data_IF_497487465886
#
_entry.id   IF_497487465886
#
_cell.length_a   1.000
_cell.length_b   1.000
_cell.length_c   1.000
_cell.angle_alpha   90.00
_cell.angle_beta   90.00
_cell.angle_gamma   90.00
#
_symmetry.space_group_name_H-M   'P 1'
#
loop_
_entity.id
_entity.type
_entity.pdbx_description
1 polymer ?
#
# COMPACT_ATOMS: atom_id res chain seq x y z
N UNK A 1 2.51 -11.15 -5.07
CA UNK A 1 2.22 -9.66 -4.96
C UNK A 1 3.51 -8.86 -5.39
N UNK A 2 3.26 -7.91 -6.62
CA UNK A 2 4.30 -7.92 -7.11
C UNK A 2 4.63 -6.03 -7.16
N UNK A 3 5.78 -5.78 -5.94
CA UNK A 3 6.37 -4.52 -5.99
C UNK A 3 7.41 -4.21 -6.94
N UNK A 4 7.17 -2.76 -7.59
CA UNK A 4 8.44 -1.97 -8.19
C UNK A 4 8.42 -0.87 -7.85
N UNK A 5 10.01 -0.71 -7.42
CA UNK A 5 10.16 0.73 -6.70
C UNK A 5 11.36 1.25 -7.61
N UNK A 6 10.87 2.44 -8.46
CA UNK A 6 12.02 3.54 -9.50
C UNK A 6 12.78 4.46 -8.70
N UNK A 7 13.86 4.36 -8.69
CA UNK A 7 14.51 5.13 -8.15
C UNK A 7 15.59 6.61 -8.48
N UNK A 8 15.17 7.32 -9.25
CA UNK A 8 15.99 8.47 -10.48
C UNK A 8 17.78 8.41 -9.81
N UNK A 9 18.49 8.70 -10.66
CA UNK A 9 19.98 9.00 -10.05
C UNK A 9 19.98 10.17 -10.09
N UNK A 10 19.79 11.28 -10.19
CA UNK A 10 19.59 12.70 -10.28
C UNK A 10 19.46 13.54 -8.48
N UNK A 11 18.88 12.56 -8.33
CA UNK A 11 18.67 12.49 -6.65
C UNK A 11 20.24 12.13 -5.80
N UNK A 12 20.77 12.59 -6.06
CA UNK A 12 22.77 11.71 -5.66
C UNK A 12 22.77 12.09 -3.90
N UNK A 13 22.67 13.28 -3.29
CA UNK A 13 23.15 12.88 -1.62
C UNK A 13 22.01 11.78 -1.12
N UNK A 14 20.20 12.78 -1.47
CA UNK A 14 19.53 12.03 -0.63
C UNK A 14 19.26 10.62 -0.72
N UNK A 15 19.30 10.09 -2.27
CA UNK A 15 18.64 8.95 -2.83
C UNK A 15 20.22 7.91 -2.31
N UNK A 16 21.11 8.22 -1.69
CA UNK A 16 22.30 7.22 -1.90
C UNK A 16 21.64 5.88 -1.16
N UNK A 17 21.11 5.53 -0.04
CA UNK A 17 21.05 5.05 0.97
C UNK A 17 19.77 3.95 0.21
N UNK A 18 18.85 4.68 -0.07
CA UNK A 18 17.91 4.50 -1.07
C UNK A 18 18.22 3.52 -2.03
N UNK A 19 19.36 3.44 -2.95
CA UNK A 19 19.95 2.71 -3.73
C UNK A 19 20.85 1.83 -3.42
N UNK A 20 21.48 1.77 -2.00
CA UNK A 20 22.01 0.61 -1.43
C UNK A 20 21.14 -0.16 -1.18
N UNK A 21 19.94 -0.01 -0.59
CA UNK A 21 18.58 -0.73 -0.45
C UNK A 21 17.18 -1.47 -1.57
N UNK A 22 18.23 -0.60 -2.57
CA UNK A 22 17.31 -1.12 -3.70
C UNK A 22 18.15 -2.48 -4.43
N UNK A 23 19.85 -2.15 -4.35
CA UNK A 23 20.26 -3.54 -4.55
C UNK A 23 20.23 -4.40 -3.83
N UNK A 24 19.66 -4.50 -2.88
CA UNK A 24 19.46 -5.90 -1.86
C UNK A 24 17.64 -6.33 -2.15
N UNK A 25 16.97 -5.95 -3.14
CA UNK A 25 15.90 -6.25 -4.31
C UNK A 25 15.93 -7.63 -4.65
N UNK A 26 15.34 -8.82 -4.79
CA UNK A 26 15.67 -10.02 -5.46
C UNK A 26 15.73 -9.69 -6.45
N UNK A 27 15.67 -8.87 -7.23
CA UNK A 27 16.19 -8.60 -9.06
C UNK A 27 15.94 -7.13 -8.90
N UNK A 28 17.14 -6.17 -9.60
CA UNK A 28 17.70 -5.30 -9.55
C UNK A 28 18.51 -5.65 -10.92
N UNK A 29 18.04 -3.85 -11.06
CA UNK A 29 18.52 -3.35 -12.57
C UNK A 29 18.64 -1.74 -12.76
N UNK A 30 19.46 -1.61 -13.70
CA UNK A 30 19.20 -0.13 -14.03
C UNK A 30 18.98 -0.27 -15.81
N UNK A 31 18.31 1.23 -15.87
CA UNK A 31 17.37 1.62 -17.12
C UNK A 31 17.65 2.99 -17.70
N UNK A 32 17.80 3.36 -18.70
CA UNK A 32 18.39 4.37 -19.07
C UNK A 32 16.63 5.26 -19.43
N UNK A 33 15.78 6.54 -18.58
CA UNK A 33 14.84 6.34 -18.50
C UNK A 33 14.71 8.22 -19.35
N UNK A 34 14.56 8.87 -20.52
CA UNK A 34 14.53 10.22 -20.46
C UNK A 34 16.20 10.51 -20.31
N UNK A 35 16.19 11.38 -19.64
CA UNK A 35 17.59 12.28 -19.81
C UNK A 35 18.70 11.79 -18.37
N UNK A 36 18.13 10.36 -17.94
CA UNK A 36 19.17 9.91 -16.70
C UNK A 36 18.76 8.38 -16.27
N UNK A 37 19.92 7.91 -15.70
CA UNK A 37 19.64 6.70 -15.25
C UNK A 37 18.76 6.66 -14.20
N UNK A 38 18.28 5.14 -14.06
CA UNK A 38 17.09 4.97 -12.86
C UNK A 38 17.43 3.57 -12.37
N UNK A 39 17.38 3.56 -11.13
CA UNK A 39 17.55 2.13 -10.56
C UNK A 39 16.40 1.45 -10.24
N UNK A 40 16.43 0.34 -10.54
CA UNK A 40 14.93 -0.28 -10.25
C UNK A 40 14.91 -1.51 -9.38
N UNK A 41 14.35 -1.88 -8.26
CA UNK A 41 14.18 -2.93 -7.64
C UNK A 41 13.29 -3.26 -7.72
N UNK A 42 12.53 -4.39 -8.07
CA UNK A 42 11.66 -5.56 -8.02
C UNK A 42 11.33 -6.86 -7.10
N UNK A 43 10.28 -6.54 -6.42
CA UNK A 43 9.89 -7.45 -5.01
C UNK A 43 9.02 -8.99 -5.85
N UNK A 44 9.32 -9.52 -6.56
CA UNK A 44 8.01 -10.40 -7.46
C UNK A 44 6.72 -11.20 -6.40
N UNK A 45 7.42 -11.22 -5.32
CA UNK A 45 6.75 -11.28 -3.82
C UNK A 45 6.94 -10.94 -2.32
N UNK A 46 6.02 -10.16 -2.62
CA UNK A 46 6.05 -8.77 -1.51
C UNK A 46 6.10 -9.18 -0.09
N UNK A 47 4.89 -10.27 0.21
CA UNK A 47 4.86 -10.86 1.30
C UNK A 47 6.38 -11.85 1.70
N UNK A 48 7.15 -12.20 1.07
CA UNK A 48 8.82 -12.97 1.65
C UNK A 48 9.79 -12.21 1.55
N UNK A 49 9.13 -10.83 0.68
CA UNK A 49 10.51 -9.90 0.81
C UNK A 49 10.03 -8.75 1.75
N UNK A 50 8.94 -8.56 2.52
CA UNK A 50 8.13 -7.51 3.17
C UNK A 50 9.60 -6.65 3.89
N UNK A 51 10.19 -7.58 4.76
CA UNK A 51 10.87 -6.34 5.61
C UNK A 51 12.21 -5.52 4.78
N UNK A 52 12.66 -5.98 3.87
CA UNK A 52 13.45 -5.32 2.38
C UNK A 52 12.70 -4.11 2.01
N UNK A 53 11.92 -4.59 1.44
CA UNK A 53 10.75 -3.37 0.78
C UNK A 53 10.30 -2.40 0.95
N UNK A 54 10.05 -2.69 3.31
CA UNK A 54 9.36 -1.99 4.16
C UNK A 54 10.72 -0.72 3.57
N UNK A 55 11.84 -1.52 4.31
CA UNK A 55 12.84 -0.39 4.66
C UNK A 55 13.01 0.86 3.27
N UNK A 56 12.64 -0.35 1.85
CA UNK A 56 13.63 0.60 0.88
C UNK A 56 12.47 1.35 0.82
N UNK A 57 11.43 1.59 0.95
CA UNK A 57 9.58 2.30 1.22
C UNK A 57 10.30 3.27 2.18
N UNK A 58 10.44 3.31 3.20
CA UNK A 58 10.99 4.32 4.60
C UNK A 58 11.82 5.47 3.92
N UNK A 59 12.78 4.75 3.02
CA UNK A 59 13.93 5.89 2.10
C UNK A 59 12.99 6.74 0.81
N UNK A 60 12.68 6.07 0.12
CA UNK A 60 11.86 6.78 -0.86
C UNK A 60 10.89 7.41 -0.71
N UNK A 61 10.04 7.05 -0.12
CA UNK A 61 9.26 8.17 0.68
C UNK A 61 9.53 9.75 0.45
N UNK A 62 10.27 10.52 0.86
CA UNK A 62 11.52 11.34 0.76
C UNK A 62 11.82 11.62 -0.73
N UNK A 63 11.63 11.13 -1.40
CA UNK A 63 12.23 11.10 -2.73
C UNK A 63 11.20 12.27 -3.58
N UNK A 64 11.31 13.03 -3.69
CA UNK A 64 10.45 13.86 -4.91
C UNK A 64 9.80 13.13 -6.44
N UNK A 65 10.96 12.30 -7.15
CA UNK A 65 10.55 11.74 -8.22
C UNK A 65 10.77 10.10 -8.34
N UNK A 66 11.13 9.64 -6.66
CA UNK A 66 10.73 8.06 -6.58
C UNK A 66 9.62 7.25 -7.18
N UNK A 67 9.04 6.29 -7.78
CA UNK A 67 7.74 6.14 -8.13
C UNK A 67 7.92 4.84 -7.88
N UNK A 68 6.80 4.55 -7.04
CA UNK A 68 6.53 2.80 -6.74
C UNK A 68 5.15 2.40 -7.64
N UNK A 69 5.46 1.04 -7.73
CA UNK A 69 4.31 0.63 -8.25
C UNK A 69 3.77 -1.17 -7.76
N UNK A 70 2.50 -1.32 -7.51
CA UNK A 70 1.94 -2.10 -6.92
C UNK A 70 0.91 -3.26 -7.84
N UNK A 71 1.45 -4.72 -8.59
CA UNK A 71 0.95 -5.59 -9.74
C UNK A 71 0.62 -3.78 -10.83
N UNK A 72 1.46 -3.89 -11.22
CA UNK A 72 1.61 -2.27 -12.09
C UNK A 72 1.10 -1.45 -12.18
N UNK A 73 0.10 -0.96 -11.09
CA UNK A 73 -0.01 -0.01 -10.99
C UNK A 73 0.03 1.41 -9.96
N UNK A 74 0.29 1.95 -10.63
CA UNK A 74 1.66 3.34 -9.50
C UNK A 74 0.61 3.63 -8.13
N UNK A 75 1.42 3.59 -7.35
CA UNK A 75 1.10 4.22 -6.04
C UNK A 75 0.72 5.34 -5.69
N UNK A 76 -0.59 5.90 -6.02
CA UNK A 76 -0.52 7.33 -5.98
C UNK A 76 -0.73 8.11 -4.60
N UNK A 77 -0.46 7.62 -3.59
CA UNK A 77 -0.23 7.86 -2.39
C UNK A 77 0.33 6.95 -1.06
N UNK A 78 1.43 7.20 -1.36
CA UNK A 78 3.25 6.75 -0.63
C UNK A 78 2.43 6.56 0.75
N UNK A 79 2.47 7.71 1.29
CA UNK A 79 2.35 7.68 3.37
C UNK A 79 1.03 6.99 3.60
N UNK A 80 -0.13 6.50 2.63
CA UNK A 80 -0.90 5.36 2.94
C UNK A 80 -0.99 4.19 2.96
N UNK A 81 -0.26 4.21 1.40
CA UNK A 81 0.42 2.57 0.98
C UNK A 81 1.47 2.25 1.98
N UNK A 82 2.14 3.03 2.82
CA UNK A 82 3.16 3.04 3.81
C UNK A 82 2.77 2.51 4.89
N UNK A 83 2.04 2.77 5.17
CA UNK A 83 0.98 2.68 6.58
C UNK A 83 0.37 1.38 6.32
N UNK A 84 -0.35 1.28 5.48
CA UNK A 84 -1.22 -0.19 5.10
C UNK A 84 -0.13 -0.96 5.47
N UNK A 85 1.16 -0.35 4.47
CA UNK A 85 2.10 -2.39 4.70
C UNK A 85 2.83 -2.15 5.69
N UNK A 86 2.99 -1.27 6.59
CA UNK A 86 3.09 -1.37 8.18
C UNK A 86 2.59 -2.32 8.67
N UNK A 87 1.23 -2.07 8.76
CA UNK A 87 0.36 -2.52 9.36
C UNK A 87 -0.23 -3.79 8.96
N UNK A 88 0.23 -4.66 7.64
CA UNK A 88 -0.10 -5.46 6.98
C UNK A 88 1.12 -6.73 7.72
N UNK A 89 2.51 -5.87 7.85
CA UNK A 89 3.61 -6.65 7.99
C UNK A 89 3.26 -6.90 10.19
N UNK A 90 2.99 -6.47 10.39
CA UNK A 90 2.29 -6.38 11.89
C UNK A 90 1.69 -7.66 11.96
N UNK A 91 0.68 -7.53 11.77
CA UNK A 91 -0.50 -8.35 10.85
C UNK A 91 0.20 -9.61 10.99
N UNK A 92 1.06 -10.26 10.25
CA UNK A 92 2.50 -11.78 10.24
C UNK A 92 2.60 -12.11 11.44
N UNK A 93 2.78 -11.27 12.31
CA UNK A 93 3.52 -11.45 13.66
C UNK A 93 2.15 -12.29 14.55
N UNK A 94 1.17 -12.00 14.00
CA UNK A 94 -0.22 -11.96 14.89
C UNK A 94 -0.72 -13.63 14.62
N UNK A 95 -1.30 -14.16 15.96
CA UNK A 95 -2.04 -15.76 15.57
C UNK A 95 -3.33 -15.34 14.79
N UNK A 96 -3.98 -14.56 15.07
CA UNK A 96 -5.00 -13.87 14.19
C UNK A 96 -4.52 -12.65 13.12
N UNK A 97 -4.27 -12.88 12.15
CA UNK A 97 -4.16 -11.60 11.42
C UNK A 97 -5.14 -10.65 10.78
N UNK A 98 -6.20 -11.35 10.99
CA UNK A 98 -7.74 -10.68 10.71
C UNK A 98 -7.89 -9.89 12.07
N UNK A 99 -8.48 -10.35 13.02
CA UNK A 99 -8.45 -9.99 14.24
C UNK A 99 -7.53 -8.59 14.74
N UNK A 100 -6.39 -8.83 14.48
CA UNK A 100 -5.16 -7.72 14.64
C UNK A 100 -5.79 -6.64 13.73
N UNK A 101 -5.91 -6.84 12.78
CA UNK A 101 -6.12 -5.80 11.43
C UNK A 101 -7.89 -5.52 12.59
N UNK A 102 -9.10 -5.89 12.66
CA UNK A 102 -9.52 -5.39 12.93
C UNK A 102 -9.49 -5.03 14.54
N UNK A 103 -8.95 -4.96 15.59
CA UNK A 103 -8.26 -4.63 16.40
C UNK A 103 -7.59 -2.91 16.19
N UNK A 104 -6.94 -2.93 15.54
CA UNK A 104 -6.26 -1.64 15.28
C UNK A 104 -6.87 -0.55 14.49
N UNK A 105 -7.81 -1.17 13.50
CA UNK A 105 -8.56 -0.29 13.33
C UNK A 105 -10.01 0.42 14.07
N UNK A 106 -10.07 -0.37 15.25
CA UNK A 106 -10.97 0.11 16.45
C UNK A 106 -10.29 0.84 17.15
N UNK A 107 -9.07 0.97 17.39
CA UNK A 107 -8.35 2.25 17.44
C UNK A 107 -8.13 3.56 17.11
N UNK A 108 -7.73 3.03 15.65
CA UNK A 108 -7.50 4.17 15.22
C UNK A 108 -8.66 5.31 14.54
N UNK A 109 -9.87 5.00 14.65
CA UNK A 109 -11.16 5.59 14.70
C UNK A 109 -11.60 6.65 15.46
N UNK A 110 -10.78 6.44 16.76
CA UNK A 110 -10.79 6.88 17.87
C UNK A 110 -10.22 8.19 18.41
N UNK A 111 -9.20 7.99 17.58
CA UNK A 111 -8.39 9.32 17.54
C UNK A 111 -7.96 10.51 16.88
N UNK A 112 -9.28 10.16 15.32
CA UNK A 112 -8.87 11.01 14.08
C UNK A 112 -10.37 11.33 13.66
N UNK A 113 -11.28 11.94 14.18
CA UNK A 113 -11.75 12.93 14.07
C UNK A 113 -12.80 12.41 12.88
N UNK A 114 -13.28 10.81 12.18
CA UNK A 114 -14.64 10.70 11.71
C UNK A 114 -15.74 10.69 12.44
N UNK A 115 -16.73 11.36 12.64
CA UNK A 115 -18.29 11.53 13.41
C UNK A 115 -18.88 10.47 13.84
N UNK A 116 -18.58 9.07 13.11
CA UNK A 116 -19.12 7.66 13.38
C UNK A 116 -18.41 6.77 13.43
N UNK A 117 -18.39 5.74 15.23
CA UNK A 117 -17.16 4.73 15.43
C UNK A 117 -17.35 4.27 14.80
N UNK A 118 -17.00 3.88 13.52
CA UNK A 118 -16.85 2.83 12.51
C UNK A 118 -15.68 3.06 11.09
N UNK A 119 -14.65 4.02 11.67
CA UNK A 119 -14.71 5.12 10.47
C UNK A 119 -13.23 5.00 11.20
N UNK A 120 -12.23 4.17 9.95
CA UNK A 120 -10.84 4.38 9.97
C UNK A 120 -9.86 3.30 10.22
N UNK A 121 -9.71 2.11 9.69
CA UNK A 121 -8.49 1.25 9.80
C UNK A 121 -7.98 1.48 8.92
N UNK A 122 -6.18 1.29 9.12
CA UNK A 122 -5.42 1.30 8.43
C UNK A 122 -4.70 -0.25 7.69
N UNK A 123 -5.85 -1.19 7.96
CA UNK A 123 -5.28 -2.30 7.79
C UNK A 123 -6.99 -2.87 7.00
N UNK A 124 -8.09 -2.16 6.74
CA UNK A 124 -9.25 -2.15 5.83
C UNK A 124 -9.72 -0.73 5.62
N UNK A 125 -8.83 0.22 4.92
CA UNK A 125 -9.10 1.76 4.80
C UNK A 125 -10.53 1.65 4.42
N UNK A 126 -11.52 0.97 4.18
CA UNK A 126 -12.86 1.08 3.70
C UNK A 126 -13.97 1.39 4.97
N UNK A 127 -14.14 2.51 5.28
CA UNK A 127 -15.35 2.03 6.16
C UNK A 127 -16.97 1.58 6.13
N UNK A 128 -17.32 1.37 6.92
CA UNK A 128 -18.60 0.75 6.38
C UNK A 128 -19.71 1.56 6.25
N UNK A 129 -19.85 2.86 6.32
CA UNK A 129 -20.39 3.65 5.75
C UNK A 129 -19.96 4.04 4.39
N UNK A 130 -18.82 3.78 4.23
CA UNK A 130 -18.65 4.09 2.38
C UNK A 130 -18.86 2.62 1.82
N UNK A 131 -18.88 1.46 2.52
CA UNK A 131 -20.18 0.11 2.19
C UNK A 131 -21.77 0.93 2.26
N UNK A 132 -22.16 1.27 3.01
CA UNK A 132 -23.74 1.80 3.51
C UNK A 132 -24.01 2.80 2.82
N UNK A 133 -23.41 4.20 2.06
CA UNK A 133 -23.61 4.77 0.84
C UNK A 133 -23.97 4.29 -0.18
N UNK A 134 -23.51 3.29 -0.50
CA UNK A 134 -23.77 2.22 -1.44
C UNK A 134 -25.16 1.17 -1.37
N UNK A 135 -25.24 1.21 -0.11
CA UNK A 135 -26.35 0.39 0.23
C UNK A 135 -27.31 1.38 0.67
N UNK A 136 -27.52 2.34 0.78
CA UNK A 136 -28.97 3.40 1.24
C UNK A 136 -28.79 4.36 -0.34
N UNK A 137 -28.25 3.93 -1.18
CA UNK A 137 -29.14 3.95 -2.63
C UNK A 137 -30.00 2.91 -3.04
N UNK A 138 -30.30 2.08 -2.08
CA UNK A 138 -31.30 0.80 -2.52
C UNK A 138 -30.53 -0.14 -3.65
N UNK A 139 -29.19 0.09 -3.94
CA UNK A 139 -28.81 -0.84 -4.86
C UNK A 139 -27.64 -1.71 -3.92
N UNK A 140 -27.50 -2.80 -4.29
CA UNK A 140 -26.24 -3.34 -3.36
C UNK A 140 -24.94 -2.48 -3.87
N UNK A 141 -23.76 -2.94 -3.30
CA UNK A 141 -22.78 -1.94 -3.48
C UNK A 141 -22.55 -3.34 -4.60
N UNK A 142 -22.31 -2.42 -6.18
CA UNK A 142 -22.01 -2.56 -7.36
C UNK A 142 -20.49 -2.93 -6.44
N UNK A 143 -19.34 -4.11 -6.70
CA UNK A 143 -18.41 -4.81 -6.04
C UNK A 143 -17.33 -3.54 -6.89
N UNK A 144 -17.63 -3.13 -7.78
CA UNK A 144 -16.92 -1.85 -8.16
C UNK A 144 -16.80 -0.70 -7.93
N UNK A 145 -17.94 -0.31 -6.68
CA UNK A 145 -17.12 0.73 -5.67
C UNK A 145 -16.32 0.07 -5.02
N UNK A 146 -16.81 -0.65 -4.05
CA UNK A 146 -15.87 -1.28 -3.17
C UNK A 146 -14.32 -1.13 -3.63
N UNK A 147 -14.39 -1.91 -4.40
CA UNK A 147 -13.03 -1.92 -5.45
C UNK A 147 -12.41 -0.58 -6.01
N UNK A 148 -12.77 0.53 -6.14
CA UNK A 148 -12.96 1.91 -6.27
C UNK A 148 -12.53 2.40 -4.88
N UNK A 149 -13.16 2.23 -3.47
CA UNK A 149 -12.42 2.77 -2.09
C UNK A 149 -10.83 2.12 -2.03
N UNK A 150 -11.15 0.96 -2.15
CA UNK A 150 -9.64 -0.15 -1.91
C UNK A 150 -8.63 0.19 -2.50
N UNK A 151 -8.77 1.41 -3.67
CA UNK A 151 -7.80 1.71 -4.63
C UNK A 151 -7.52 3.19 -3.99
N UNK A 152 -8.56 3.96 -3.63
CA UNK A 152 -7.94 5.21 -3.21
C UNK A 152 -7.74 5.28 -2.00
N UNK A 153 -7.81 4.00 -1.42
CA UNK A 153 -7.10 3.74 0.05
C UNK A 153 -5.64 3.15 -0.09
N UNK A 154 -5.35 2.94 -0.94
CA UNK A 154 -4.23 1.98 -1.29
C UNK A 154 -4.09 0.37 -1.01
N UNK A 155 -5.10 -0.05 -0.74
CA UNK A 155 -5.26 -1.42 -0.01
C UNK A 155 -5.82 -2.61 -0.86
N UNK A 156 -6.17 -2.36 -1.94
CA UNK A 156 -6.54 -3.51 -2.72
C UNK A 156 -5.84 -4.86 -3.11
N UNK A 157 -4.28 -4.34 -3.17
CA UNK A 157 -3.69 -5.11 -3.03
C UNK A 157 -3.02 -5.96 -1.40
N UNK A 158 -3.91 -5.55 -0.60
CA UNK A 158 -3.65 -6.26 0.90
C UNK A 158 -4.46 -7.70 0.78
N UNK A 159 -3.50 -8.66 0.71
CA UNK A 159 -4.18 -10.16 1.08
C UNK A 159 -5.22 -10.12 2.38
N UNK A 160 -5.04 -9.22 3.19
CA UNK A 160 -5.92 -9.72 4.40
C UNK A 160 -7.75 -8.85 4.10
N UNK A 161 -7.72 -8.02 2.96
CA UNK A 161 -8.79 -7.37 2.46
C UNK A 161 -9.71 -8.79 1.61
N UNK A 162 -10.83 -8.58 2.60
CA UNK A 162 -11.44 -9.61 1.77
C UNK A 162 -12.81 -8.65 1.14
N UNK A 163 -12.87 -8.12 0.04
CA UNK A 163 -13.84 -7.71 -1.24
C UNK A 163 -14.59 -9.21 -1.38
N UNK A 164 -16.41 -8.58 -1.71
CA UNK A 164 -16.86 -9.47 -2.43
C UNK A 164 -16.98 -9.63 -4.06
N UNK A 165 -16.89 -10.36 -4.73
CA UNK A 165 -16.71 -10.65 -5.94
C UNK A 165 -17.28 -9.53 -6.79
N UNK A 166 -16.59 -9.36 -7.87
CA UNK A 166 -17.31 -8.42 -9.15
C UNK A 166 -18.28 -8.99 -9.76
N UNK A 167 -19.33 -9.13 -9.79
CA UNK A 167 -20.07 -10.17 -10.44
C UNK A 167 -19.58 -9.51 -11.90
N UNK A 168 -19.69 -9.70 -13.04
CA UNK A 168 -19.46 -9.25 -14.57
C UNK A 168 -21.24 -9.50 -15.56
#
# INVERSE_FOLDING_TARGET
MHLQIRIPESETAAAAVARILARLAPAFHTEEEGEGLVSIATFPDLPEYLDPAVRLIAEVIHLPHARITINARPVANLTKFWSALLCYRDSLLEPDPKAYCARLSARLSSLSGCPDRTCASHCQFICTRCLGVVRETGAPPASTQLQRIALQAEVEWCPNLTLPPVKA
#
